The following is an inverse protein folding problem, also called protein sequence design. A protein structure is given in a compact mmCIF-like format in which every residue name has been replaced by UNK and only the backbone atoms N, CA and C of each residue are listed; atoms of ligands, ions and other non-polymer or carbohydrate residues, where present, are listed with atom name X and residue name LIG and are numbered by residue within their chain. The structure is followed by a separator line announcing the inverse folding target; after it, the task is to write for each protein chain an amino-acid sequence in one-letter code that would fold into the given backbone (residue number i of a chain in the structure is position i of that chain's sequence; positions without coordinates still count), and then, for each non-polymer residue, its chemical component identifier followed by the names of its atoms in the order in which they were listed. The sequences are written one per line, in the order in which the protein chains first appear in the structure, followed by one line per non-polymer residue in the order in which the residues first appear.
data_IF_568380853982
#
_entry.id   IF_568380853982
#
_cell.length_a   1.000
_cell.length_b   1.000
_cell.length_c   1.000
_cell.angle_alpha   90.00
_cell.angle_beta   90.00
_cell.angle_gamma   90.00
#
_symmetry.space_group_name_H-M   'P 1'
#
loop_
_entity.id
_entity.type
_entity.pdbx_description
1 polymer ?
#
# COMPACT_ATOMS: atom_id res chain seq x y z
N UNK A 1 -22.13 -1.19 -1.72
CA UNK A 1 -22.15 -2.35 -2.32
C UNK A 1 -20.80 -2.85 -2.47
N UNK A 2 -20.25 -3.83 -1.61
CA UNK A 2 -19.14 -4.45 -1.26
C UNK A 2 -18.40 -5.22 -2.26
N UNK A 3 -17.49 -4.58 -3.47
CA UNK A 3 -17.05 -5.63 -4.48
C UNK A 3 -15.93 -5.78 -3.85
N UNK A 4 -16.03 -7.00 -3.77
CA UNK A 4 -15.18 -8.20 -3.27
C UNK A 4 -13.55 -8.28 -4.49
N UNK A 5 -12.13 -8.32 -3.65
CA UNK A 5 -11.43 -8.23 -4.78
C UNK A 5 -10.99 -9.14 -6.37
N UNK A 6 -11.25 -10.61 -5.64
CA UNK A 6 -11.92 -11.35 -7.13
C UNK A 6 -13.08 -10.40 -7.93
N UNK A 7 -13.07 -10.24 -7.62
CA UNK A 7 -14.77 -9.50 -8.60
C UNK A 7 -13.88 -8.39 -9.28
N UNK A 8 -13.25 -7.54 -8.49
CA UNK A 8 -12.70 -6.28 -9.16
C UNK A 8 -11.71 -6.52 -10.09
N UNK A 9 -10.63 -7.78 -9.90
CA UNK A 9 -9.30 -8.01 -10.93
C UNK A 9 -10.19 -8.91 -12.10
N UNK A 10 -11.53 -10.05 -11.57
CA UNK A 10 -12.08 -10.19 -12.82
C UNK A 10 -12.71 -9.51 -13.98
N UNK A 11 -13.28 -8.33 -13.28
CA UNK A 11 -13.52 -7.09 -13.73
C UNK A 11 -12.81 -6.29 -15.13
N UNK A 12 -11.59 -5.91 -14.42
CA UNK A 12 -10.40 -5.27 -14.72
C UNK A 12 -9.10 -6.45 -15.87
N UNK A 13 -9.71 -7.69 -15.91
CA UNK A 13 -9.18 -8.25 -16.75
C UNK A 13 -10.01 -8.61 -17.77
N UNK A 14 -11.40 -8.62 -17.76
CA UNK A 14 -12.56 -8.43 -18.52
C UNK A 14 -12.19 -7.02 -19.51
N UNK A 15 -12.02 -5.55 -18.81
CA UNK A 15 -11.76 -4.81 -19.69
C UNK A 15 -10.64 -4.88 -20.58
N UNK A 16 -9.70 -5.43 -19.96
CA UNK A 16 -8.41 -5.08 -20.88
C UNK A 16 -8.14 -6.20 -21.93
N UNK A 17 -9.06 -7.04 -21.94
CA UNK A 17 -9.85 -7.87 -23.35
C UNK A 17 -10.60 -7.41 -23.94
N UNK A 18 -11.37 -6.77 -23.62
CA UNK A 18 -12.27 -5.57 -24.71
C UNK A 18 -11.46 -4.45 -25.12
N UNK A 19 -10.42 -3.97 -25.07
CA UNK A 19 -9.11 -2.82 -25.29
C UNK A 19 -8.63 -3.68 -26.63
N UNK A 20 -8.07 -2.92 -27.74
CA UNK A 20 -7.49 -3.41 -28.80
C UNK A 20 -6.35 -2.31 -28.88
N UNK A 21 -5.05 -2.88 -29.16
CA UNK A 21 -3.49 -2.47 -29.90
C UNK A 21 -2.80 -2.38 -28.37
N UNK A 22 -1.64 -1.61 -28.24
CA UNK A 22 -0.61 -1.70 -27.65
C UNK A 22 -0.39 -1.66 -26.34
N UNK A 23 -1.67 -0.44 -26.19
CA UNK A 23 -2.85 -0.37 -24.61
C UNK A 23 -2.89 -1.41 -23.92
N UNK A 24 -3.65 -2.09 -24.90
CA UNK A 24 -4.21 -3.90 -24.45
C UNK A 24 -3.20 -4.78 -23.72
N UNK A 25 -1.76 -4.41 -24.27
CA UNK A 25 -0.45 -5.29 -23.93
C UNK A 25 -0.16 -4.58 -22.67
N UNK A 26 0.04 -3.12 -22.54
CA UNK A 26 0.42 -2.61 -21.47
C UNK A 26 -0.57 -3.00 -19.99
N UNK A 27 -1.60 -2.66 -20.42
CA UNK A 27 -2.61 -3.04 -19.06
C UNK A 27 -2.56 -4.60 -19.00
N UNK A 28 -2.68 -5.78 -19.82
CA UNK A 28 -2.57 -7.27 -19.69
C UNK A 28 -1.51 -7.74 -18.44
N UNK A 29 0.02 -6.70 -19.21
CA UNK A 29 1.14 -7.19 -18.41
C UNK A 29 1.24 -5.80 -17.28
N UNK A 30 0.45 -5.19 -16.80
CA UNK A 30 0.66 -4.44 -15.24
C UNK A 30 -0.36 -5.62 -14.55
N UNK A 31 -2.15 -6.27 -15.39
CA UNK A 31 -2.57 -7.35 -14.47
C UNK A 31 -1.43 -8.84 -13.98
N UNK A 32 -1.07 -8.93 -15.20
CA UNK A 32 -0.03 -10.44 -14.45
C UNK A 32 1.41 -9.84 -13.43
N UNK A 33 1.32 -8.52 -13.74
CA UNK A 33 2.03 -8.17 -12.72
C UNK A 33 1.29 -7.80 -11.46
N UNK A 34 0.52 -7.67 -11.35
CA UNK A 34 -0.50 -7.75 -10.31
C UNK A 34 -0.91 -8.72 -9.59
N UNK A 35 -0.77 -9.97 -10.76
CA UNK A 35 -1.12 -11.47 -10.66
C UNK A 35 -0.23 -12.12 -9.55
N UNK A 36 0.75 -11.78 -9.59
CA UNK A 36 2.17 -12.33 -9.52
C UNK A 36 2.21 -11.98 -7.71
N UNK A 37 1.51 -10.71 -6.99
CA UNK A 37 1.87 -10.17 -6.52
C UNK A 37 2.00 -10.67 -4.93
N UNK A 38 3.24 -11.09 -4.27
CA UNK A 38 3.25 -11.59 -2.98
C UNK A 38 2.85 -11.42 -1.50
N UNK A 39 2.27 -10.01 -1.72
CA UNK A 39 1.74 -9.41 -0.56
C UNK A 39 1.49 -8.09 -0.46
N UNK A 40 -0.02 -7.89 -0.12
CA UNK A 40 -0.29 -6.03 -0.47
C UNK A 40 -0.47 -5.41 1.32
N UNK A 41 -1.05 -4.33 0.98
CA UNK A 41 -1.53 -3.73 2.62
C UNK A 41 -0.82 -1.95 2.03
N UNK A 42 -1.82 -1.75 3.64
CA UNK A 42 -1.50 -0.46 3.43
C UNK A 42 -2.09 0.09 4.95
N UNK A 43 -1.45 1.22 5.19
CA UNK A 43 -1.83 1.85 6.46
C UNK A 43 -2.67 3.62 6.23
N UNK A 44 -3.72 3.48 6.83
CA UNK A 44 -4.35 5.04 6.88
C UNK A 44 -5.08 5.20 7.77
N UNK A 45 -4.32 6.83 8.13
CA UNK A 45 -4.50 7.46 9.86
C UNK A 45 -5.61 8.22 9.56
N UNK A 46 -5.36 9.23 8.02
CA UNK A 46 -6.55 10.52 8.06
C UNK A 46 -6.87 10.71 6.83
N UNK A 47 -7.89 11.33 6.91
CA UNK A 47 -8.48 12.04 5.33
C UNK A 47 -9.62 13.09 5.96
N UNK A 48 -8.80 13.94 5.99
CA UNK A 48 -9.67 15.07 5.68
C UNK A 48 -9.89 15.70 4.74
N UNK A 49 -10.97 15.91 4.30
CA UNK A 49 -12.00 16.80 3.34
C UNK A 49 -12.21 18.13 3.74
N UNK A 50 -11.70 18.97 3.18
CA UNK A 50 -12.10 20.66 3.19
C UNK A 50 -12.27 21.21 2.37
N UNK A 51 -12.88 22.42 2.38
CA UNK A 51 -13.08 23.53 1.31
C UNK A 51 -12.42 23.97 0.50
N UNK A 52 -10.65 23.49 0.89
CA UNK A 52 -9.68 23.88 0.24
C UNK A 52 -8.78 22.84 -0.41
N UNK A 53 -9.21 21.51 -0.04
CA UNK A 53 -8.65 20.22 -0.93
C UNK A 53 -8.86 18.97 0.28
N UNK A 54 -8.55 17.85 0.21
CA UNK A 54 -7.89 16.40 0.35
C UNK A 54 -6.53 16.53 0.93
N UNK A 55 -6.75 16.40 2.45
CA UNK A 55 -5.45 15.76 3.19
C UNK A 55 -5.30 14.47 3.47
N UNK A 56 -4.66 13.71 2.81
CA UNK A 56 -4.77 12.33 3.83
C UNK A 56 -3.55 11.95 4.28
N UNK A 57 -3.12 10.68 5.09
CA UNK A 57 -2.15 10.30 5.27
C UNK A 57 -2.36 8.91 5.32
N UNK A 58 -1.71 8.44 4.44
CA UNK A 58 -1.82 7.30 3.72
C UNK A 58 -0.73 6.34 2.98
N UNK A 59 -0.59 4.97 3.56
CA UNK A 59 0.58 4.28 1.94
C UNK A 59 -0.19 3.40 1.35
N UNK A 60 -0.57 2.78 0.71
CA UNK A 60 -0.64 1.60 -0.17
C UNK A 60 0.53 0.95 -0.56
N UNK A 61 1.01 -0.38 -0.84
CA UNK A 61 1.75 -1.19 -1.18
C UNK A 61 1.47 -2.78 -1.79
N UNK A 62 2.28 -3.19 -2.55
CA UNK A 62 2.41 -4.41 -3.08
C UNK A 62 3.66 -4.96 -3.55
N UNK A 63 3.97 -5.95 -2.73
CA UNK A 63 5.16 -6.83 -2.96
C UNK A 63 5.14 -7.45 -3.83
N UNK A 64 6.54 -6.95 -4.77
CA UNK A 64 6.72 -8.00 -5.85
C UNK A 64 7.99 -8.59 -6.36
N UNK A 65 8.54 -9.50 -6.79
CA UNK A 65 9.40 -9.79 -7.31
C UNK A 65 10.25 -8.46 -7.88
N UNK A 66 11.82 -8.36 -7.98
CA UNK A 66 12.37 -7.36 -8.77
C UNK A 66 12.43 -6.96 -10.17
N UNK A 67 12.17 -8.36 -10.73
CA UNK A 67 11.92 -8.65 -12.39
C UNK A 67 10.86 -8.02 -12.56
N UNK A 68 9.46 -7.74 -11.78
CA UNK A 68 8.32 -7.72 -12.39
C UNK A 68 8.33 -5.86 -11.84
N UNK A 69 9.09 -5.77 -10.69
CA UNK A 69 9.71 -4.03 -10.49
C UNK A 69 9.94 -3.82 -11.46
N UNK A 70 11.20 -4.40 -12.17
CA UNK A 70 11.56 -3.28 -13.49
C UNK A 70 10.25 -3.72 -14.21
N UNK A 71 10.25 -4.48 -14.88
CA UNK A 71 9.13 -4.57 -15.99
C UNK A 71 7.99 -2.98 -15.52
N UNK A 72 7.35 -3.31 -14.52
CA UNK A 72 6.12 -2.23 -14.17
C UNK A 72 6.83 -0.71 -14.53
N UNK A 73 8.46 -0.52 -13.54
CA UNK A 73 9.02 0.79 -13.88
C UNK A 73 8.98 0.90 -15.78
N UNK A 74 9.05 -0.05 -16.70
CA UNK A 74 9.53 0.51 -18.06
C UNK A 74 8.01 0.67 -18.69
N UNK A 75 7.00 -0.35 -18.11
CA UNK A 75 5.35 0.22 -18.41
C UNK A 75 5.03 1.92 -18.15
N UNK A 76 5.34 1.91 -17.07
CA UNK A 76 5.07 3.56 -16.59
C UNK A 76 6.08 4.20 -17.38
N UNK A 77 7.61 3.89 -17.64
CA UNK A 77 8.21 5.00 -18.18
C UNK A 77 7.36 5.11 -19.87
N UNK A 78 6.69 4.29 -20.38
CA UNK A 78 5.62 4.56 -21.61
C UNK A 78 4.75 5.46 -21.37
N UNK A 79 4.34 5.89 -20.24
CA UNK A 79 3.31 6.85 -19.79
C UNK A 79 3.64 8.00 -19.31
N UNK A 80 4.76 8.66 -19.79
CA UNK A 80 5.17 10.20 -19.66
C UNK A 80 5.47 9.86 -17.95
N UNK A 81 5.27 9.29 -16.70
CA UNK A 81 5.67 9.15 -15.85
C UNK A 81 7.03 8.94 -15.95
N UNK A 82 8.13 10.06 -15.01
CA UNK A 82 9.47 9.05 -15.20
C UNK A 82 9.59 8.98 -13.62
N UNK A 83 10.43 7.87 -13.24
CA UNK A 83 10.82 7.64 -11.33
C UNK A 83 12.06 8.46 -11.85
N UNK A 84 12.40 9.10 -10.58
CA UNK A 84 13.67 9.49 -10.06
C UNK A 84 14.37 9.07 -8.97
N UNK A 85 15.14 8.68 -8.62
CA UNK A 85 16.26 8.57 -7.50
C UNK A 85 15.81 9.43 -6.32
N UNK A 86 15.15 8.74 -4.86
CA UNK A 86 14.76 9.96 -3.95
C UNK A 86 15.71 9.02 -2.38
N UNK A 87 16.28 10.28 -1.62
CA UNK A 87 17.10 9.11 -0.41
C UNK A 87 15.71 9.50 0.96
N UNK A 88 15.70 8.48 1.03
CA UNK A 88 15.08 8.37 2.56
C UNK A 88 15.33 7.98 3.76
N UNK A 89 15.80 9.02 4.67
CA UNK A 89 16.11 8.86 6.46
C UNK A 89 16.08 7.75 7.13
N UNK A 90 17.40 6.98 6.95
CA UNK A 90 16.68 5.86 7.78
C UNK A 90 16.21 4.63 7.27
N UNK A 91 16.82 4.28 5.86
CA UNK A 91 15.97 3.21 5.07
C UNK A 91 17.20 3.08 4.24
N UNK A 92 17.97 1.69 4.44
CA UNK A 92 18.27 0.82 3.46
C UNK A 92 17.77 0.49 2.74
N UNK A 93 16.81 1.16 1.56
CA UNK A 93 16.82 0.61 0.41
C UNK A 93 17.12 1.67 -1.15
N UNK A 94 16.99 1.23 -1.93
CA UNK A 94 17.06 1.63 -3.50
C UNK A 94 15.39 2.46 -3.68
N UNK A 95 15.36 3.76 -3.28
CA UNK A 95 14.07 4.27 -3.36
C UNK A 95 13.84 4.90 -4.79
N UNK A 96 13.02 4.72 -5.75
CA UNK A 96 12.44 5.88 -6.86
C UNK A 96 10.99 6.51 -6.63
N UNK A 97 11.20 7.79 -6.81
CA UNK A 97 9.89 8.01 -6.64
C UNK A 97 8.78 8.77 -8.12
N UNK A 98 7.79 9.05 -8.34
CA UNK A 98 7.25 9.50 -9.46
C UNK A 98 6.02 10.24 -9.16
N UNK A 99 5.60 11.76 -9.35
CA UNK A 99 4.68 12.38 -8.86
C UNK A 99 3.00 11.73 -10.15
N UNK A 100 2.18 11.93 -9.74
CA UNK A 100 0.57 12.07 -10.32
C UNK A 100 0.29 13.20 -10.42
N UNK A 101 1.08 13.99 -11.85
CA UNK A 101 0.58 15.69 -12.08
C UNK A 101 -0.82 15.79 -12.01
N UNK A 102 -1.77 14.68 -12.38
CA UNK A 102 -3.17 14.85 -12.58
C UNK A 102 -4.50 14.61 -11.35
N UNK A 103 -3.58 14.38 -10.59
CA UNK A 103 -4.51 13.54 -8.88
C UNK A 103 -4.79 15.01 -8.13
N UNK A 104 -6.14 14.97 -7.94
CA UNK A 104 -7.01 15.76 -6.95
C UNK A 104 -6.28 15.44 -5.08
N UNK A 105 -5.58 15.49 -5.67
CA UNK A 105 -4.74 14.96 -3.95
C UNK A 105 -3.10 14.82 -4.41
N UNK A 106 -2.15 14.79 -3.71
CA UNK A 106 -0.45 14.93 -3.71
C UNK A 106 -0.40 13.30 -3.84
N UNK A 107 -0.43 12.24 -4.39
CA UNK A 107 0.05 11.23 -4.50
C UNK A 107 1.53 10.75 -5.29
N UNK A 108 2.58 10.26 -4.48
CA UNK A 108 3.50 9.81 -4.62
C UNK A 108 3.41 8.17 -5.19
N UNK A 109 4.34 7.82 -6.47
CA UNK A 109 4.27 6.48 -6.47
C UNK A 109 5.80 5.94 -5.84
N UNK A 110 6.45 5.06 -5.55
CA UNK A 110 7.31 4.80 -4.93
C UNK A 110 7.75 3.26 -5.24
N UNK A 111 9.04 3.18 -6.01
CA UNK A 111 9.78 1.73 -6.07
C UNK A 111 10.60 1.87 -5.50
N UNK A 112 10.64 0.52 -4.55
CA UNK A 112 11.57 0.33 -3.11
C UNK A 112 12.03 -1.04 -3.76
N UNK A 113 13.86 -1.55 -3.89
CA UNK A 113 14.11 -2.23 -4.37
C UNK A 113 14.73 -2.66 -3.08
N UNK A 114 14.54 -4.12 -2.28
CA UNK A 114 15.66 -4.44 -0.94
C UNK A 114 17.15 -4.37 -1.46
N UNK A 115 17.98 -4.46 -0.96
CA UNK A 115 19.19 -4.78 -1.01
C UNK A 115 19.34 -6.44 -0.94
N UNK A 116 18.37 -6.98 -0.34
CA UNK A 116 18.37 -8.19 0.25
C UNK A 116 18.22 -9.26 -0.94
N UNK A 117 18.05 -10.72 -0.59
CA UNK A 117 17.53 -11.63 -1.19
C UNK A 117 16.68 -12.97 -0.23
N UNK A 118 15.55 -13.27 -0.32
CA UNK A 118 15.35 -14.21 0.37
C UNK A 118 15.05 -15.96 -0.98
N UNK A 119 15.97 -16.93 -0.05
CA UNK A 119 16.12 -18.00 -0.49
C UNK A 119 14.52 -18.76 -0.82
N UNK A 120 14.44 -19.24 -2.25
CA UNK A 120 13.14 -19.51 -2.13
C UNK A 120 13.38 -20.94 -3.24
N UNK A 121 13.29 -22.00 -2.30
CA UNK A 121 14.04 -23.37 -3.08
C UNK A 121 15.39 -22.92 -2.92
N UNK A 122 15.76 -23.19 -4.11
CA UNK A 122 17.23 -23.00 -4.69
C UNK A 122 17.37 -22.00 -5.27
N UNK A 123 16.80 -21.04 -5.41
CA UNK A 123 17.32 -19.76 -6.29
C UNK A 123 17.04 -18.50 -4.98
N UNK A 124 17.78 -17.73 -5.21
CA UNK A 124 17.92 -16.32 -4.12
C UNK A 124 16.82 -15.22 -5.60
N UNK A 125 15.96 -15.11 -4.15
CA UNK A 125 15.10 -13.96 -5.21
C UNK A 125 14.97 -12.90 -4.70
N UNK A 126 15.21 -11.50 -5.40
CA UNK A 126 14.99 -10.38 -5.02
C UNK A 126 13.78 -9.78 -4.98
N UNK A 127 13.32 -8.75 -4.01
CA UNK A 127 12.15 -8.54 -3.79
C UNK A 127 12.00 -6.94 -3.69
N UNK A 128 10.73 -6.32 -3.87
CA UNK A 128 10.72 -4.74 -3.67
C UNK A 128 9.23 -4.68 -3.63
N UNK A 129 9.10 -3.29 -3.22
CA UNK A 129 7.64 -2.62 -2.97
C UNK A 129 7.21 -1.60 -4.47
N UNK A 130 6.03 -2.02 -4.96
CA UNK A 130 5.38 -0.55 -5.55
C UNK A 130 4.64 -0.13 -4.35
N UNK A 131 4.73 1.13 -3.95
CA UNK A 131 4.08 1.71 -3.21
C UNK A 131 3.32 3.34 -3.29
N UNK A 132 2.01 3.53 -2.75
CA UNK A 132 1.93 4.51 -3.23
C UNK A 132 1.64 5.33 -2.04
N UNK A 133 1.89 6.88 -1.98
CA UNK A 133 1.59 7.54 -0.61
C UNK A 133 1.14 8.71 -0.95
N UNK A 134 1.03 9.52 -0.06
CA UNK A 134 1.28 10.78 0.04
C UNK A 134 2.29 11.89 0.24
N UNK A 135 3.06 10.92 1.28
CA UNK A 135 4.42 11.16 1.51
C UNK A 135 5.47 10.94 1.98
N UNK A 136 6.94 10.87 1.64
CA UNK A 136 7.87 9.68 1.92
C UNK A 136 8.25 8.95 3.82
N UNK A 137 7.25 10.13 4.65
CA UNK A 137 7.03 9.47 5.72
C UNK A 137 6.32 8.17 6.32
N UNK A 138 5.47 8.25 5.21
CA UNK A 138 4.51 7.18 5.09
C UNK A 138 5.35 6.08 4.60
N UNK A 139 6.06 6.33 3.77
CA UNK A 139 7.17 4.87 2.68
C UNK A 139 8.30 4.73 4.27
N UNK A 140 8.42 5.32 5.03
CA UNK A 140 9.55 5.29 6.02
C UNK A 140 8.66 4.13 7.15
N UNK A 141 7.64 4.90 7.11
CA UNK A 141 6.42 3.57 8.12
C UNK A 141 6.48 2.50 7.82
N UNK A 142 6.44 2.07 6.73
CA UNK A 142 5.95 0.86 5.83
C UNK A 142 7.72 -0.25 5.68
N UNK A 143 8.60 0.93 5.46
CA UNK A 143 9.89 0.15 5.14
C UNK A 143 10.82 -0.17 6.67
N UNK A 144 9.89 0.72 7.71
CA UNK A 144 10.68 0.57 9.47
C UNK A 144 10.01 -0.44 10.08
N UNK A 145 8.58 -0.04 9.94
CA UNK A 145 7.76 -1.38 11.22
C UNK A 145 7.15 -2.44 10.23
N UNK A 146 6.83 -2.17 9.40
CA UNK A 146 6.03 -3.69 8.60
C UNK A 146 7.73 -4.76 8.89
N UNK A 147 8.65 -4.14 8.52
CA UNK A 147 9.87 -5.38 7.53
C UNK A 147 10.82 -5.37 8.35
N UNK A 148 10.41 -5.18 10.39
CA UNK A 148 11.19 -5.90 11.20
C UNK A 148 11.17 -7.07 11.78
N UNK A 149 9.76 -7.66 10.79
CA UNK A 149 9.46 -8.73 11.39
C UNK A 149 9.20 -10.01 10.34
N UNK A 150 10.53 -10.32 9.83
CA UNK A 150 10.99 -10.71 8.88
C UNK A 150 10.74 -12.69 9.25
N UNK A 151 9.99 -13.12 10.27
CA UNK A 151 9.73 -14.28 10.16
C UNK A 151 8.22 -14.79 9.19
N UNK A 152 7.71 -13.71 9.62
CA UNK A 152 5.54 -13.30 8.40
C UNK A 152 5.49 -12.33 8.01
N UNK A 153 6.44 -11.79 6.92
CA UNK A 153 5.56 -11.00 6.13
C UNK A 153 4.33 -11.03 5.60
N UNK A 154 2.96 -10.87 5.96
CA UNK A 154 2.25 -11.04 6.08
C UNK A 154 1.26 -10.80 4.41
N UNK A 155 0.80 -11.69 3.86
CA UNK A 155 0.24 -11.66 2.55
C UNK A 155 -1.00 -10.48 2.44
N UNK A 156 -1.11 -10.33 3.61
CA UNK A 156 -2.19 -8.71 3.56
C UNK A 156 -1.89 -7.96 4.88
N UNK A 157 -1.83 -6.99 5.12
CA UNK A 157 -1.55 -5.94 5.85
C UNK A 157 -2.55 -4.20 6.04
N UNK A 158 -3.09 -4.37 7.02
CA UNK A 158 -4.08 -2.90 6.85
C UNK A 158 -3.95 -2.86 8.44
N UNK A 159 -4.27 -1.02 8.59
CA UNK A 159 -3.96 -0.60 9.93
C UNK A 159 -4.20 0.83 9.71
N UNK A 160 -5.41 1.17 11.02
CA UNK A 160 -6.10 2.23 11.27
C UNK A 160 -5.63 2.46 12.59
N UNK A 161 -4.44 3.21 13.02
CA UNK A 161 -4.39 3.77 14.28
C UNK A 161 -4.74 4.59 15.51
N UNK A 162 -5.49 5.19 14.56
CA UNK A 162 -6.46 6.05 15.21
C UNK A 162 -7.49 6.35 14.77
N UNK A 163 -8.92 5.34 15.45
CA UNK A 163 -10.37 5.01 14.97
C UNK A 163 -11.15 6.44 15.11
N UNK A 164 -10.82 7.24 16.52
CA UNK A 164 -11.49 8.85 16.49
C UNK A 164 -10.71 9.85 15.93
N UNK A 165 -9.39 9.63 15.29
CA UNK A 165 -8.96 10.56 14.53
C UNK A 165 -9.74 10.36 12.78
N UNK A 166 -10.10 8.92 12.48
CA UNK A 166 -10.96 8.95 11.49
C UNK A 166 -12.13 8.88 11.34
N UNK A 167 -12.95 8.56 12.29
CA UNK A 167 -14.21 9.42 12.50
C UNK A 167 -14.59 10.72 12.18
N UNK A 168 -13.67 11.70 13.36
CA UNK A 168 -13.22 12.93 13.15
C UNK A 168 -13.08 13.49 12.07
N UNK A 169 -12.48 12.68 10.97
CA UNK A 169 -12.56 13.42 9.88
C UNK A 169 -13.23 13.29 8.42
N UNK A 170 -14.52 13.07 9.12
CA UNK A 170 -16.22 13.57 8.61
C UNK A 170 -16.82 14.62 9.06
N UNK A 171 -17.47 14.89 8.39
CA UNK A 171 -17.95 16.46 8.48
C UNK A 171 -18.89 15.40 10.16
N UNK A 172 -19.61 14.99 9.85
CA UNK A 172 -20.90 14.31 10.46
C UNK A 172 -20.47 13.25 11.70
N UNK A 173 -18.87 12.80 11.85
CA UNK A 173 -18.69 12.43 12.33
C UNK A 173 -18.66 12.29 13.81
N UNK A 174 -18.18 13.29 14.15
CA UNK A 174 -18.23 14.00 15.69
C UNK A 174 -19.30 14.09 16.09
N UNK A 175 -20.30 14.26 15.31
CA UNK A 175 -22.20 14.56 16.06
C UNK A 175 -22.55 14.02 15.96
N UNK A 176 -22.25 12.40 15.04
CA UNK A 176 -23.49 11.05 15.23
C UNK A 176 -22.55 9.81 15.99
N UNK A 177 -21.45 10.02 16.32
CA UNK A 177 -20.55 8.71 16.90
C UNK A 177 -19.52 9.55 18.33
N UNK A 178 -20.19 11.20 18.23
CA UNK A 178 -19.58 11.66 20.14
C UNK A 178 -19.51 11.43 20.80
N UNK A 179 -20.82 10.09 21.18
CA UNK A 179 -20.52 9.30 22.89
C UNK A 179 -19.83 8.24 22.46
N UNK A 180 -19.09 7.93 21.33
CA UNK A 180 -18.05 6.97 21.34
C UNK A 180 -16.21 7.90 21.43
N UNK A 181 -16.49 9.20 21.16
CA UNK A 181 -15.35 9.72 21.47
C UNK A 181 -14.35 9.11 22.52
N UNK A 182 -14.47 8.99 23.90
CA UNK A 182 -13.35 8.90 24.68
C UNK A 182 -13.02 7.09 24.57
N UNK A 183 -13.81 6.26 23.91
CA UNK A 183 -13.75 4.69 23.92
C UNK A 183 -12.69 4.45 22.55
N UNK A 184 -13.05 5.26 21.36
CA UNK A 184 -12.40 5.04 20.25
C UNK A 184 -11.01 6.10 20.43
N UNK A 185 -10.79 7.12 21.38
CA UNK A 185 -9.42 7.97 20.81
C UNK A 185 -8.47 7.19 21.51
N UNK A 186 -7.26 7.07 21.29
CA UNK A 186 -5.69 6.17 20.82
C UNK A 186 -6.40 4.62 20.65
N UNK A 187 -7.05 4.15 20.42
CA UNK A 187 -7.76 3.03 19.80
C UNK A 187 -7.18 2.50 17.66
N UNK A 188 -6.45 1.76 17.81
CA UNK A 188 -6.38 1.27 16.57
C UNK A 188 -7.18 0.18 15.92
N UNK A 189 -7.33 -0.15 15.40
CA UNK A 189 -7.54 -1.77 14.39
C UNK A 189 -6.67 -2.09 13.40
N UNK A 190 -5.86 -3.64 13.88
CA UNK A 190 -4.86 -4.17 12.78
C UNK A 190 -5.63 -5.13 12.11
N UNK A 191 -5.44 -5.54 11.23
CA UNK A 191 -5.63 -6.94 10.63
C UNK A 191 -4.43 -7.09 9.69
N UNK A 192 -3.94 -8.84 10.26
CA UNK A 192 -2.36 -9.16 9.11
C UNK A 192 -3.09 -10.67 8.79
N UNK A 193 -2.82 -10.35 8.20
CA UNK A 193 -3.04 -12.50 6.85
C UNK A 193 -2.00 -12.89 6.30
N UNK A 194 -1.83 -14.12 6.60
CA UNK A 194 -0.59 -14.66 5.93
C UNK A 194 -0.35 -16.30 5.59
N UNK A 195 -0.61 -16.80 5.41
CA UNK A 195 -0.27 -18.29 5.11
C UNK A 195 0.82 -18.97 5.72
N UNK A 196 0.48 -19.73 6.75
CA UNK A 196 1.77 -20.91 7.30
C UNK A 196 1.66 -22.20 7.10
N UNK A 197 2.38 -23.01 6.63
CA UNK A 197 2.55 -23.98 6.46
C UNK A 197 0.80 -24.56 5.77
N UNK A 198 0.14 -23.90 4.51
CA UNK A 198 -0.59 -24.28 3.84
C UNK A 198 -1.91 -23.83 4.57
N UNK A 199 -1.73 -23.52 5.59
CA UNK A 199 -3.16 -22.72 6.69
C UNK A 199 -3.52 -21.03 6.67
N UNK A 200 -4.18 -20.81 6.64
CA UNK A 200 -4.67 -19.28 6.52
C UNK A 200 -4.63 -18.70 7.94
N UNK A 201 -3.48 -17.84 8.37
CA UNK A 201 -3.41 -17.28 9.70
C UNK A 201 -3.98 -16.01 9.65
N UNK A 202 -4.64 -15.37 10.60
CA UNK A 202 -5.21 -13.84 10.77
C UNK A 202 -5.32 -13.74 12.45
N UNK A 203 -4.40 -12.44 12.39
CA UNK A 203 -3.74 -11.60 13.48
C UNK A 203 -4.68 -10.19 13.33
N UNK A 204 -6.09 -10.62 14.18
CA UNK A 204 -6.77 -9.23 13.97
C UNK A 204 -6.58 -8.62 15.53
N UNK A 205 -6.58 -6.99 15.74
CA UNK A 205 -5.76 -6.73 16.74
C UNK A 205 -7.18 -5.04 16.72
N UNK A 206 -7.84 -5.13 17.93
CA UNK A 206 -8.09 -4.19 18.47
C UNK A 206 -7.98 -3.18 19.88
N UNK A 207 -6.98 -2.88 19.79
CA UNK A 207 -6.42 -1.97 21.04
C UNK A 207 -6.05 -0.73 21.12
N UNK A 208 -5.66 0.27 22.37
CA UNK A 208 -5.10 1.15 22.57
C UNK A 208 -3.73 0.95 22.45
N UNK A 209 -3.07 1.66 21.59
CA UNK A 209 -1.78 1.81 21.18
C UNK A 209 -1.20 3.77 21.63
N UNK A 210 -0.22 3.15 22.55
CA UNK A 210 0.61 4.64 22.68
C UNK A 210 1.12 5.17 21.33
N UNK A 211 1.32 6.36 21.16
CA UNK A 211 1.32 6.88 20.33
C UNK A 211 2.85 6.63 19.72
N UNK A 212 3.66 6.34 18.46
CA UNK A 212 4.91 5.70 18.73
C UNK A 212 5.75 7.25 18.53
N UNK A 213 7.07 6.96 19.79
CA UNK A 213 7.46 8.30 20.43
C UNK A 213 8.00 9.12 19.00
N UNK A 214 8.08 10.29 18.88
CA UNK A 214 8.25 11.62 17.69
C UNK A 214 9.81 11.05 17.76
#
# INVERSE_FOLDING_TARGET
MLETWPSALGMIERWGREQKGMEAGIIRTVLDILGRVEGFGGSLRSLQIGDRGVQTDYVAYSRVQGQDLALFRSLVGLSSMRFSPVTVTGVDAKVEAAGLSEAEAPVQVYLVTDPGTVRLGDKDVEFGWIAAADGQDRLKWLLADVERDKETNPAFYGELPDLWRLIGSFDDGPRDAGFLQSWLTGRGFRLAADVVGGRVRLDLEFARRAAPAK
#
